data_IF_530241490747
#
_entry.id   IF_530241490747
#
_cell.length_a   1.000
_cell.length_b   1.000
_cell.length_c   1.000
_cell.angle_alpha   90.00
_cell.angle_beta   90.00
_cell.angle_gamma   90.00
#
_symmetry.space_group_name_H-M   'P 1'
#
loop_
_entity.id
_entity.type
_entity.pdbx_description
1 polymer ?
#
# COMPACT_ATOMS: atom_id res chain seq x y z
N UNK A 1 -11.10 18.99 -21.37
CA UNK A 1 -11.92 20.08 -22.03
C UNK A 1 -13.21 20.77 -20.94
N UNK A 2 -14.29 19.23 -21.33
CA UNK A 2 -15.52 19.45 -20.50
C UNK A 2 -15.71 19.66 -19.30
N UNK A 3 -14.40 19.15 -18.81
CA UNK A 3 -14.76 18.98 -17.00
C UNK A 3 -13.67 20.72 -16.98
N UNK A 4 -13.23 21.08 -17.59
CA UNK A 4 -12.59 22.78 -17.51
C UNK A 4 -14.42 23.76 -17.67
N UNK A 5 -14.76 23.18 -18.54
CA UNK A 5 -15.86 24.45 -18.94
C UNK A 5 -16.72 24.17 -17.34
N UNK A 6 -17.49 22.84 -17.49
CA UNK A 6 -18.01 22.73 -16.04
C UNK A 6 -17.76 23.40 -15.04
N UNK A 7 -16.15 23.48 -14.50
CA UNK A 7 -15.37 23.74 -13.47
C UNK A 7 -15.84 25.40 -13.81
N UNK A 8 -15.40 26.58 -14.94
CA UNK A 8 -15.66 27.51 -15.07
C UNK A 8 -17.61 27.93 -14.67
N UNK A 9 -18.55 26.87 -15.11
CA UNK A 9 -19.73 27.17 -14.99
C UNK A 9 -20.55 27.08 -14.00
N UNK A 10 -20.00 26.27 -12.75
CA UNK A 10 -20.34 25.83 -11.54
C UNK A 10 -19.51 26.89 -10.55
N UNK A 11 -18.29 26.86 -10.55
CA UNK A 11 -17.25 27.48 -9.59
C UNK A 11 -17.31 26.56 -8.82
N UNK A 12 -16.73 25.09 -9.10
CA UNK A 12 -17.16 24.30 -8.14
C UNK A 12 -15.91 23.79 -7.24
N UNK A 13 -15.74 23.49 -5.48
CA UNK A 13 -14.49 23.80 -5.29
C UNK A 13 -13.75 22.26 -5.38
N UNK A 14 -14.21 21.40 -5.99
CA UNK A 14 -14.09 20.03 -6.24
C UNK A 14 -14.49 18.69 -6.90
N UNK A 15 -13.79 18.08 -7.40
CA UNK A 15 -14.44 16.83 -7.76
C UNK A 15 -14.03 15.54 -7.29
N UNK A 16 -15.00 14.46 -7.04
CA UNK A 16 -15.02 12.99 -6.92
C UNK A 16 -15.35 12.42 -8.08
N UNK A 17 -14.05 11.58 -8.30
CA UNK A 17 -13.99 10.81 -9.24
C UNK A 17 -14.25 9.50 -9.02
N UNK A 18 -15.54 8.43 -9.54
CA UNK A 18 -15.81 7.42 -9.15
C UNK A 18 -15.48 6.04 -9.87
N UNK A 19 -13.94 6.20 -9.81
CA UNK A 19 -13.62 4.99 -10.45
C UNK A 19 -12.84 5.37 -11.63
N UNK A 20 -11.27 5.07 -11.95
CA UNK A 20 -10.91 4.88 -12.80
C UNK A 20 -10.85 3.69 -13.62
N UNK A 21 -11.61 2.94 -14.28
CA UNK A 21 -11.84 1.56 -14.55
C UNK A 21 -11.37 1.79 -15.86
N UNK A 22 -10.31 0.42 -16.36
CA UNK A 22 -9.71 0.36 -17.68
C UNK A 22 -10.37 -1.12 -18.00
N UNK A 23 -11.56 -1.33 -18.67
CA UNK A 23 -12.42 -2.43 -19.62
C UNK A 23 -11.81 -2.79 -20.56
N UNK A 24 -12.08 -3.92 -21.85
CA UNK A 24 -12.15 -4.99 -21.23
C UNK A 24 -11.62 -5.73 -19.81
N UNK A 25 -12.08 -6.67 -18.78
CA UNK A 25 -11.14 -7.64 -18.58
C UNK A 25 -9.27 -7.81 -19.08
N UNK A 26 -8.74 -7.83 -18.56
CA UNK A 26 -7.13 -7.98 -19.02
C UNK A 26 -7.10 -6.71 -20.11
N UNK A 27 -7.68 -5.78 -20.18
CA UNK A 27 -7.15 -4.44 -20.39
C UNK A 27 -8.00 -4.04 -21.56
N UNK A 28 -7.30 -2.21 -21.86
CA UNK A 28 -8.17 -2.26 -23.31
C UNK A 28 -7.32 -2.44 -24.31
N UNK A 29 -7.75 -3.18 -25.13
CA UNK A 29 -6.90 -3.61 -26.59
C UNK A 29 -7.55 -2.97 -28.10
N UNK A 30 -7.63 -1.93 -27.86
CA UNK A 30 -8.10 -0.81 -28.82
C UNK A 30 -6.99 -0.52 -29.77
N UNK A 31 -7.24 -0.33 -30.99
CA UNK A 31 -5.74 -0.15 -31.66
C UNK A 31 -4.85 1.06 -31.26
N UNK A 32 -5.34 1.95 -31.20
CA UNK A 32 -4.50 3.23 -30.14
C UNK A 32 -3.94 2.86 -28.97
N UNK A 33 -4.28 1.72 -28.06
CA UNK A 33 -3.56 0.97 -26.68
C UNK A 33 -2.87 0.25 -27.07
N UNK A 34 -3.15 -0.39 -28.12
CA UNK A 34 -1.88 -1.38 -28.57
C UNK A 34 -0.82 -0.99 -29.14
N UNK A 35 -1.16 0.42 -30.37
CA UNK A 35 -0.22 0.79 -30.80
C UNK A 35 0.74 1.39 -29.98
N UNK A 36 -0.10 2.52 -28.91
CA UNK A 36 0.88 3.06 -27.66
C UNK A 36 2.06 1.73 -27.09
N UNK A 37 1.32 0.69 -26.32
CA UNK A 37 2.23 0.13 -26.09
C UNK A 37 3.06 -0.40 -27.04
N UNK A 38 2.83 -0.50 -27.71
CA UNK A 38 3.97 -1.24 -28.63
C UNK A 38 5.62 -0.23 -29.16
N UNK A 39 4.60 1.10 -29.21
CA UNK A 39 5.98 2.26 -29.35
C UNK A 39 6.77 2.13 -28.27
N UNK A 40 6.06 2.15 -26.86
CA UNK A 40 7.01 2.12 -26.06
C UNK A 40 7.85 1.45 -25.57
N UNK A 41 7.92 -0.51 -26.02
CA UNK A 41 8.28 -1.18 -25.34
C UNK A 41 8.62 -2.36 -26.46
N UNK A 42 8.53 -1.91 -28.40
CA UNK A 42 8.42 -2.72 -28.71
C UNK A 42 8.40 -3.88 -29.00
N UNK A 43 7.44 -4.57 -28.55
CA UNK A 43 6.41 -5.59 -28.41
C UNK A 43 5.17 -5.57 -28.26
N UNK A 44 3.89 -6.36 -29.01
CA UNK A 44 2.95 -6.33 -28.94
C UNK A 44 1.87 -6.85 -27.53
N UNK A 45 1.49 -6.41 -27.04
CA UNK A 45 1.24 -6.73 -25.65
C UNK A 45 0.08 -8.21 -25.96
N UNK A 46 0.53 -8.90 -24.63
CA UNK A 46 0.23 -10.19 -24.83
C UNK A 46 -1.87 -10.57 -24.51
N UNK A 47 -2.43 -11.30 -24.98
CA UNK A 47 -3.81 -11.26 -25.44
C UNK A 47 -4.14 -12.47 -24.55
N UNK A 48 -3.30 -13.23 -23.93
CA UNK A 48 -4.03 -14.09 -22.62
C UNK A 48 -3.25 -13.81 -21.29
N UNK A 49 -3.78 -13.41 -20.45
CA UNK A 49 -3.04 -13.18 -19.41
C UNK A 49 -2.02 -14.56 -18.65
N UNK A 50 -1.00 -13.87 -18.41
CA UNK A 50 0.46 -15.00 -17.69
C UNK A 50 0.69 -14.01 -17.18
N UNK A 51 0.29 -14.38 -15.64
CA UNK A 51 1.61 -13.61 -14.77
C UNK A 51 3.28 -13.62 -14.62
N UNK A 52 3.23 -15.23 -15.20
CA UNK A 52 5.24 -15.09 -15.50
C UNK A 52 5.11 -14.35 -16.59
N UNK A 53 4.49 -13.97 -17.28
CA UNK A 53 5.42 -13.68 -18.93
C UNK A 53 5.29 -11.90 -18.67
N UNK A 54 6.86 -11.48 -18.30
CA UNK A 54 6.92 -10.15 -18.10
C UNK A 54 6.53 -9.15 -19.08
N UNK A 55 6.21 -9.36 -20.31
CA UNK A 55 4.91 -8.59 -21.09
C UNK A 55 3.69 -8.42 -20.20
N UNK A 56 3.30 -9.10 -19.97
CA UNK A 56 1.86 -9.13 -19.96
C UNK A 56 2.15 -8.33 -18.00
N UNK A 57 3.05 -8.37 -17.49
CA UNK A 57 3.45 -7.96 -16.24
C UNK A 57 3.77 -6.02 -16.47
N UNK A 58 4.37 -5.77 -17.74
CA UNK A 58 4.44 -4.75 -18.39
C UNK A 58 2.95 -3.78 -18.74
N UNK A 59 2.36 -4.77 -19.20
CA UNK A 59 1.04 -4.08 -19.78
C UNK A 59 -0.05 -4.08 -18.65
N UNK A 60 -0.07 -4.64 -17.61
CA UNK A 60 -0.75 -4.42 -16.46
C UNK A 60 -0.22 -2.88 -16.21
N UNK A 61 1.51 -2.71 -16.09
CA UNK A 61 2.15 -1.62 -15.35
C UNK A 61 1.41 -0.32 -16.49
N UNK A 62 1.38 -0.53 -17.61
CA UNK A 62 1.45 0.80 -18.48
C UNK A 62 -0.01 0.90 -18.09
N UNK A 63 -1.22 -0.07 -18.51
CA UNK A 63 -2.65 0.31 -17.76
C UNK A 63 -2.45 1.33 -16.64
N UNK A 64 -1.61 1.27 -15.52
CA UNK A 64 -1.81 2.02 -14.51
C UNK A 64 -1.00 3.51 -14.91
N UNK A 65 -0.45 3.54 -15.79
CA UNK A 65 0.38 4.39 -15.47
C UNK A 65 -0.38 5.32 -16.86
N UNK A 66 -1.17 4.66 -17.77
CA UNK A 66 -2.37 5.58 -18.45
C UNK A 66 -3.14 5.83 -18.02
N UNK A 67 -3.78 5.23 -16.60
CA UNK A 67 -4.70 6.16 -15.52
C UNK A 67 -4.30 6.89 -15.11
N UNK A 68 -2.91 6.78 -14.90
CA UNK A 68 -2.28 7.92 -13.44
C UNK A 68 -2.23 9.02 -14.69
N UNK A 69 -1.92 9.13 -15.96
CA UNK A 69 -1.56 10.21 -16.73
C UNK A 69 -2.71 10.80 -17.41
N UNK A 70 -4.10 9.85 -17.71
CA UNK A 70 -5.31 10.53 -17.55
C UNK A 70 -5.28 11.81 -16.35
N UNK A 71 -5.54 11.17 -15.16
CA UNK A 71 -5.72 11.61 -13.82
C UNK A 71 -4.98 13.17 -13.51
N UNK A 72 -3.86 13.25 -13.75
CA UNK A 72 -2.87 13.79 -13.88
C UNK A 72 -3.49 15.51 -14.76
N UNK A 73 -3.60 14.99 -16.08
CA UNK A 73 -3.90 15.83 -17.04
C UNK A 73 -5.24 16.45 -16.78
N UNK A 74 -6.21 15.76 -16.04
CA UNK A 74 -7.56 16.20 -15.56
C UNK A 74 -7.16 17.22 -14.38
N UNK A 75 -6.86 16.56 -13.31
CA UNK A 75 -6.09 17.52 -12.10
C UNK A 75 -5.18 19.02 -12.61
N UNK A 76 -4.28 18.96 -13.39
CA UNK A 76 -3.76 19.93 -14.25
C UNK A 76 -4.71 20.89 -14.79
N UNK A 77 -5.36 20.50 -15.26
CA UNK A 77 -6.48 20.89 -15.93
C UNK A 77 -7.86 21.94 -15.40
N UNK A 78 -7.66 21.32 -14.24
CA UNK A 78 -8.94 22.04 -13.10
C UNK A 78 -8.07 23.05 -12.45
N UNK A 79 -6.62 22.59 -12.02
CA UNK A 79 -6.06 23.65 -11.56
C UNK A 79 -6.01 24.79 -12.09
N UNK A 80 -5.81 24.87 -13.49
CA UNK A 80 -5.33 25.95 -14.39
C UNK A 80 -7.16 27.02 -14.38
N UNK A 81 -8.32 26.18 -14.20
CA UNK A 81 -9.28 27.10 -13.78
C UNK A 81 -8.97 27.36 -12.14
N UNK A 82 -8.74 27.11 -11.71
CA UNK A 82 -8.48 27.35 -9.98
C UNK A 82 -7.56 26.31 -9.51
N UNK A 83 -6.44 26.92 -8.65
CA UNK A 83 -5.24 26.14 -8.07
C UNK A 83 -6.43 25.09 -6.84
N UNK A 84 -7.14 25.74 -6.32
CA UNK A 84 -7.97 25.35 -5.08
C UNK A 84 -8.89 23.75 -5.38
N UNK A 85 -8.87 23.92 -6.93
CA UNK A 85 -10.23 22.82 -7.12
C UNK A 85 -9.42 21.37 -6.68
N UNK A 86 -9.97 20.76 -5.40
CA UNK A 86 -10.02 19.06 -4.68
C UNK A 86 -9.79 18.34 -5.96
N UNK A 87 -9.06 17.99 -6.63
CA UNK A 87 -9.52 16.28 -6.96
C UNK A 87 -9.20 14.59 -6.35
N UNK A 88 -10.02 14.25 -6.27
CA UNK A 88 -10.34 13.20 -5.25
C UNK A 88 -10.55 11.88 -5.88
N UNK A 89 -10.00 11.10 -6.88
CA UNK A 89 -10.28 9.72 -7.26
C UNK A 89 -10.85 8.33 -6.22
N UNK A 90 -12.28 7.71 -6.61
CA UNK A 90 -12.33 7.08 -5.77
C UNK A 90 -11.41 5.39 -6.16
N UNK A 91 -10.93 4.37 -4.89
CA UNK A 91 -10.29 2.94 -5.48
C UNK A 91 -10.64 2.77 -4.72
N UNK A 92 -10.06 0.73 -4.99
CA UNK A 92 -10.12 -0.48 -4.09
C UNK A 92 -8.48 -0.58 -4.24
N UNK A 93 -7.47 0.20 -4.08
CA UNK A 93 -6.00 -0.28 -4.06
C UNK A 93 -5.71 -0.77 -2.49
N UNK A 94 -6.84 -0.63 -1.44
CA UNK A 94 -6.57 -1.11 -0.52
C UNK A 94 -6.88 -2.90 -0.23
N UNK A 95 -7.99 -2.85 -0.92
CA UNK A 95 -8.56 -4.84 -1.38
C UNK A 95 -7.61 -6.28 -1.98
N UNK A 96 -6.34 -5.71 -0.62
CA UNK A 96 -5.29 -6.71 -1.24
C UNK A 96 -5.47 -8.15 -0.31
N UNK A 97 -6.76 -8.47 -0.02
CA UNK A 97 -6.83 -9.75 0.81
C UNK A 97 -7.11 -11.11 0.16
N UNK A 98 -7.92 -10.71 -0.83
CA UNK A 98 -8.73 -12.01 -2.09
C UNK A 98 -8.54 -11.58 -3.54
N UNK A 99 -8.00 -10.69 -3.42
CA UNK A 99 -7.83 -10.47 -5.46
C UNK A 99 -6.82 -10.04 -6.34
N UNK A 100 -6.23 -10.18 -7.42
CA UNK A 100 -5.10 -9.10 -8.32
C UNK A 100 -5.86 -8.22 -8.87
N UNK A 101 -6.94 -8.47 -9.28
CA UNK A 101 -7.38 -7.73 -10.65
C UNK A 101 -8.10 -6.67 -9.94
N UNK A 102 -7.95 -5.67 -8.94
CA UNK A 102 -8.66 -4.93 -8.10
C UNK A 102 -7.80 -3.77 -7.52
N UNK A 103 -6.80 -3.64 -8.32
CA UNK A 103 -5.37 -2.35 -8.03
C UNK A 103 -5.72 -1.42 -9.41
N UNK A 104 -6.19 -0.74 -9.29
CA UNK A 104 -6.76 0.31 -10.42
C UNK A 104 -5.48 1.54 -10.55
N UNK A 105 -4.95 1.90 -9.41
CA UNK A 105 -4.10 2.73 -8.78
C UNK A 105 -2.91 2.40 -8.08
N UNK A 106 -1.53 3.00 -8.40
CA UNK A 106 -0.51 2.09 -7.78
C UNK A 106 -0.76 3.01 -6.63
N UNK A 107 0.71 2.86 -5.48
CA UNK A 107 0.91 3.75 -4.72
C UNK A 107 1.66 5.25 -5.14
N UNK A 108 1.43 5.76 -6.47
CA UNK A 108 1.68 6.99 -6.94
C UNK A 108 0.58 7.83 -7.34
N UNK A 109 -0.77 6.81 -7.32
CA UNK A 109 -1.54 7.63 -7.40
C UNK A 109 -2.02 8.92 -6.88
N UNK A 110 -1.61 9.55 -5.70
CA UNK A 110 -1.81 10.78 -5.29
C UNK A 110 -1.08 11.87 -5.39
N UNK A 111 0.03 11.60 -6.52
CA UNK A 111 0.93 12.08 -7.44
C UNK A 111 -0.01 13.06 -8.55
N UNK A 112 -1.01 12.03 -8.89
CA UNK A 112 -1.39 12.41 -10.13
C UNK A 112 -2.82 13.18 -9.18
N UNK A 113 -3.25 13.86 -8.12
CA UNK A 113 -4.59 13.99 -7.84
C UNK A 113 -4.23 14.40 -6.29
N UNK A 114 -5.16 15.61 -5.79
CA UNK A 114 -5.07 16.02 -4.68
C UNK A 114 -4.98 15.44 -3.14
N UNK A 115 -5.97 14.56 -3.40
CA UNK A 115 -6.11 13.54 -2.68
C UNK A 115 -6.89 11.77 -3.01
N UNK A 116 -7.05 11.08 -2.23
CA UNK A 116 -7.40 9.68 -2.53
C UNK A 116 -8.28 9.22 -1.68
N UNK A 117 -9.48 8.76 -2.61
CA UNK A 117 -10.30 8.15 -1.58
C UNK A 117 -10.14 6.58 -2.16
N UNK A 118 -10.87 5.64 -0.82
CA UNK A 118 -10.57 4.33 -0.98
C UNK A 118 -11.77 3.79 -0.40
N UNK A 119 -12.50 2.48 -1.17
CA UNK A 119 -13.11 1.57 -0.10
C UNK A 119 -12.98 0.91 0.56
N UNK A 120 -13.97 0.80 1.97
CA UNK A 120 -13.96 0.11 2.89
C UNK A 120 -15.13 -0.75 3.19
N UNK A 121 -15.28 -1.97 4.29
CA UNK A 121 -16.37 -2.15 4.63
C UNK A 121 -17.30 -3.10 3.74
N UNK A 122 -17.23 -3.08 2.75
CA UNK A 122 -17.80 -4.00 1.82
C UNK A 122 -17.58 -5.62 2.44
N UNK A 123 -16.21 -5.57 2.90
CA UNK A 123 -15.85 -6.89 3.63
C UNK A 123 -16.63 -7.74 4.49
N UNK A 124 -17.51 -6.86 5.37
CA UNK A 124 -18.51 -7.60 6.12
C UNK A 124 -19.80 -7.40 5.14
N UNK A 125 -20.20 -7.50 4.10
CA UNK A 125 -21.20 -8.07 3.39
C UNK A 125 -20.91 -8.69 2.41
N UNK A 126 -19.55 -8.84 2.22
CA UNK A 126 -19.32 -10.16 1.03
C UNK A 126 -18.71 -11.34 1.38
N UNK A 127 -18.69 -11.39 2.68
CA UNK A 127 -18.14 -13.08 3.40
C UNK A 127 -16.38 -13.40 2.66
N UNK A 128 -15.78 -12.50 2.61
CA UNK A 128 -14.61 -12.33 2.04
C UNK A 128 -13.30 -13.16 2.99
N UNK A 129 -12.71 -14.14 2.96
CA UNK A 129 -11.76 -14.90 3.24
C UNK A 129 -10.67 -13.58 4.33
N UNK A 130 -11.03 -13.19 5.13
CA UNK A 130 -9.90 -12.64 5.82
C UNK A 130 -8.96 -13.01 6.40
N UNK A 131 -7.61 -11.97 6.26
CA UNK A 131 -6.57 -12.79 7.57
C UNK A 131 -6.54 -12.50 8.66
N UNK A 132 -7.16 -11.67 8.95
CA UNK A 132 -7.80 -11.27 10.60
C UNK A 132 -9.01 -10.57 10.81
N UNK A 133 -9.39 -10.45 11.80
CA UNK A 133 -10.46 -9.92 12.32
C UNK A 133 -10.23 -8.08 12.85
N UNK A 134 -11.62 -7.56 12.90
CA UNK A 134 -11.83 -5.98 13.10
C UNK A 134 -11.01 -6.22 14.76
N UNK A 135 -10.25 -5.21 14.80
CA UNK A 135 -9.77 -3.89 14.52
C UNK A 135 -8.39 -3.50 13.21
N UNK A 136 -7.92 -4.86 13.22
CA UNK A 136 -6.24 -4.96 12.72
C UNK A 136 -6.40 -4.40 10.93
N UNK A 137 -7.73 -5.16 10.15
CA UNK A 137 -8.02 -4.52 8.90
C UNK A 137 -7.88 -3.36 8.71
N UNK A 138 -9.39 -2.60 9.84
CA UNK A 138 -9.00 -1.37 9.16
C UNK A 138 -8.22 -0.50 9.60
N UNK A 139 -6.85 -1.05 10.71
CA UNK A 139 -6.15 0.05 10.66
C UNK A 139 -5.38 -0.21 9.81
N UNK A 140 -4.97 -1.59 9.14
CA UNK A 140 -4.45 -1.92 7.77
C UNK A 140 -4.98 -0.66 6.29
N UNK A 141 -5.87 -0.60 6.17
CA UNK A 141 -6.52 0.26 5.16
C UNK A 141 -6.42 1.61 5.53
N UNK A 142 -6.72 1.98 7.21
CA UNK A 142 -6.31 3.79 6.96
C UNK A 142 -4.84 3.98 6.63
N UNK A 143 -4.06 2.86 7.35
CA UNK A 143 -2.70 3.48 7.19
C UNK A 143 -1.66 3.18 6.09
N UNK A 144 -2.20 2.61 5.37
CA UNK A 144 -2.26 2.26 3.66
C UNK A 144 -2.63 3.24 2.58
N UNK A 145 -4.59 3.81 3.04
CA UNK A 145 -4.57 4.78 2.19
C UNK A 145 -3.82 6.57 2.62
N UNK A 146 -3.41 5.87 4.25
CA UNK A 146 -2.36 7.43 4.42
C UNK A 146 -0.94 7.19 3.75
N UNK A 147 -0.53 6.39 4.03
CA UNK A 147 0.97 6.69 2.89
C UNK A 147 0.97 6.63 1.83
N UNK A 148 0.01 6.71 1.01
CA UNK A 148 -0.27 6.90 0.05
C UNK A 148 -0.60 8.78 -0.57
N UNK A 149 -1.52 9.37 0.63
CA UNK A 149 -1.97 10.30 0.80
C UNK A 149 -1.12 11.47 1.47
N UNK A 150 -0.66 12.89 1.04
CA UNK A 150 -0.53 13.78 1.92
C UNK A 150 -1.51 14.07 3.08
N UNK A 151 -0.88 14.31 4.08
CA UNK A 151 -1.82 14.35 5.50
C UNK A 151 -3.11 15.46 4.82
N UNK A 152 -4.15 15.05 5.82
CA UNK A 152 -5.58 15.21 5.34
C UNK A 152 -6.31 15.80 3.89
N UNK A 153 -5.52 14.74 3.19
CA UNK A 153 -6.62 14.03 1.79
C UNK A 153 -6.57 13.00 1.67
N UNK A 154 -6.30 12.09 2.03
CA UNK A 154 -6.79 10.92 2.73
C UNK A 154 -8.58 10.59 2.89
N UNK A 155 -8.93 10.07 2.21
CA UNK A 155 -10.58 9.39 2.87
C UNK A 155 -11.24 8.13 2.67
N UNK A 156 -11.91 7.63 3.77
CA UNK A 156 -12.40 6.54 3.66
C UNK A 156 -13.41 6.19 3.61
N UNK A 157 -14.03 5.07 2.39
CA UNK A 157 -15.50 5.24 2.40
C UNK A 157 -15.97 4.40 3.78
N UNK A 158 -17.03 5.55 4.35
CA UNK A 158 -18.12 4.51 5.49
C UNK A 158 -19.49 4.18 5.19
N UNK A 159 -19.65 2.71 5.77
CA UNK A 159 -20.89 2.23 5.16
C UNK A 159 -21.45 1.87 5.92
N UNK A 160 -22.51 3.09 7.06
CA UNK A 160 -22.97 2.80 8.19
C UNK A 160 -24.77 2.37 7.66
N UNK A 161 -25.21 2.13 6.51
CA UNK A 161 -26.14 1.76 6.32
C UNK A 161 -26.72 0.51 6.91
N UNK A 162 -25.81 -0.49 8.13
CA UNK A 162 -26.04 -1.67 8.49
C UNK A 162 -25.43 -1.98 9.87
N UNK A 163 -24.70 -0.98 10.40
CA UNK A 163 -23.94 -1.25 11.59
C UNK A 163 -24.42 -0.34 12.92
N UNK A 164 -24.57 -0.63 14.02
CA UNK A 164 -24.93 -0.65 15.78
C UNK A 164 -24.18 1.40 15.56
N UNK A 165 -24.19 1.95 15.92
CA UNK A 165 -23.98 2.96 16.44
C UNK A 165 -22.28 2.99 17.09
N UNK A 166 -22.07 1.99 18.05
CA UNK A 166 -20.99 1.74 18.83
C UNK A 166 -19.86 1.28 17.19
N UNK A 167 -20.53 0.19 16.84
CA UNK A 167 -19.26 -0.06 15.31
C UNK A 167 -19.19 1.64 14.47
N UNK A 168 -20.35 2.19 14.29
CA UNK A 168 -20.13 2.97 13.28
C UNK A 168 -19.16 4.16 14.22
N UNK A 169 -19.29 4.56 15.48
CA UNK A 169 -18.20 5.10 16.20
C UNK A 169 -16.58 4.27 16.36
N UNK A 170 -16.55 3.31 16.46
CA UNK A 170 -15.47 2.51 16.37
C UNK A 170 -14.75 2.93 15.04
N UNK A 171 -15.33 2.91 13.92
CA UNK A 171 -14.75 2.75 12.91
C UNK A 171 -14.86 3.93 12.85
N UNK A 172 -15.08 5.51 12.55
CA UNK A 172 -14.87 6.96 12.19
C UNK A 172 -13.47 7.05 13.20
N UNK A 173 -13.50 6.61 14.07
CA UNK A 173 -12.58 7.23 15.10
C UNK A 173 -11.36 6.71 14.54
N UNK A 174 -11.12 5.66 14.73
CA UNK A 174 -9.95 4.43 14.24
C UNK A 174 -9.43 5.14 12.64
N UNK A 175 -10.40 5.70 12.02
CA UNK A 175 -9.77 6.12 10.37
C UNK A 175 -9.16 7.53 10.58
N UNK A 176 -9.88 8.24 11.55
CA UNK A 176 -9.37 9.45 12.35
C UNK A 176 -7.71 9.22 13.49
N UNK A 177 -7.55 8.57 13.89
CA UNK A 177 -6.58 8.18 14.98
C UNK A 177 -5.49 7.39 13.74
N UNK A 178 -5.89 6.68 12.60
CA UNK A 178 -4.79 6.58 11.90
C UNK A 178 -4.44 7.39 10.77
N UNK A 179 -4.88 8.95 10.79
CA UNK A 179 -4.84 9.55 9.71
C UNK A 179 -5.47 9.96 8.69
N UNK A 180 -6.87 9.52 8.17
CA UNK A 180 -7.53 9.75 7.11
C UNK A 180 -8.72 10.04 7.98
N UNK A 181 -9.96 10.64 6.81
CA UNK A 181 -11.13 11.10 7.05
C UNK A 181 -12.24 10.23 6.79
N UNK A 182 -13.45 9.75 7.22
CA UNK A 182 -14.45 9.28 6.96
C UNK A 182 -15.43 9.64 5.75
N UNK A 183 -15.26 9.02 4.43
CA UNK A 183 -15.80 9.98 3.28
C UNK A 183 -17.24 9.43 3.55
N UNK A 184 -18.17 9.96 2.80
CA UNK A 184 -19.56 9.37 2.85
C UNK A 184 -19.81 8.44 1.69
N UNK A 185 -20.61 7.33 2.12
CA UNK A 185 -21.41 7.05 0.83
C UNK A 185 -23.02 6.43 0.94
N UNK A 186 -23.74 6.89 -0.10
CA UNK A 186 -25.03 5.94 0.20
C UNK A 186 -25.80 5.72 1.28
N UNK A 187 -26.27 6.22 2.01
CA UNK A 187 -27.64 6.17 2.55
C UNK A 187 -27.10 5.58 4.59
N UNK A 188 -28.55 5.50 5.42
CA UNK A 188 -28.14 5.29 6.19
C UNK A 188 -27.65 6.09 7.96
N UNK A 189 -28.71 6.10 8.64
CA UNK A 189 -27.89 6.43 9.91
C UNK A 189 -27.64 7.79 10.20
N UNK A 190 -28.36 8.84 9.50
CA UNK A 190 -27.72 10.15 9.50
C UNK A 190 -27.53 11.17 10.54
N UNK A 191 -28.87 10.68 11.96
CA UNK A 191 -28.15 11.13 13.12
C UNK A 191 -27.26 10.80 13.90
N UNK A 192 -26.57 9.62 13.64
CA UNK A 192 -25.33 9.41 13.97
C UNK A 192 -24.32 9.43 13.25
N UNK A 193 -24.32 9.78 11.89
CA UNK A 193 -23.23 10.79 11.05
C UNK A 193 -22.88 11.98 11.69
N UNK A 194 -24.06 12.83 12.11
CA UNK A 194 -24.43 13.93 12.78
C UNK A 194 -23.45 14.32 13.65
N UNK A 195 -23.40 13.15 14.72
CA UNK A 195 -22.74 12.92 15.91
C UNK A 195 -21.54 12.77 15.87
N UNK A 196 -21.26 11.82 14.74
CA UNK A 196 -19.49 11.24 14.63
C UNK A 196 -19.00 12.58 13.76
N UNK A 197 -19.61 13.36 13.12
CA UNK A 197 -18.71 14.58 12.33
C UNK A 197 -18.64 15.69 13.14
N UNK A 198 -19.82 15.46 14.56
CA UNK A 198 -19.67 16.87 15.09
C UNK A 198 -18.50 16.83 16.07
N UNK A 199 -18.52 15.07 16.61
CA UNK A 199 -17.38 14.71 17.68
C UNK A 199 -15.90 15.40 16.25
N UNK A 200 -15.60 15.00 15.67
CA UNK A 200 -14.25 14.61 14.83
C UNK A 200 -14.19 16.47 14.18
N UNK A 201 -14.92 17.21 13.93
CA UNK A 201 -15.09 18.31 13.58
C UNK A 201 -14.81 18.90 15.18
N UNK A 202 -14.83 18.76 16.22
CA UNK A 202 -14.49 19.20 17.22
C UNK A 202 -12.55 18.68 17.88
N UNK A 203 -12.81 18.05 17.09
CA UNK A 203 -10.72 17.11 17.16
C UNK A 203 -10.08 17.85 15.93
N UNK A 204 -10.75 18.37 14.83
CA UNK A 204 -9.98 18.54 13.95
C UNK A 204 -8.58 19.93 14.44
N UNK A 205 -8.94 20.77 15.12
CA UNK A 205 -8.35 21.63 15.51
C UNK A 205 -6.94 20.54 16.17
N UNK A 206 -6.89 19.93 17.18
CA UNK A 206 -5.89 19.21 17.66
C UNK A 206 -5.16 17.92 16.58
N UNK A 207 -5.47 17.71 15.50
CA UNK A 207 -5.19 16.79 14.54
C UNK A 207 -4.88 17.11 13.01
N UNK A 208 -5.37 18.37 12.30
CA UNK A 208 -5.30 18.73 11.29
C UNK A 208 -3.14 18.85 11.10
N UNK A 209 -2.89 19.06 12.09
CA UNK A 209 -0.94 19.29 11.78
C UNK A 209 -0.18 17.98 12.44
N UNK A 210 -1.17 17.18 12.49
CA UNK A 210 -0.54 15.64 13.12
C UNK A 210 0.25 15.06 12.29
N UNK A 211 1.32 14.70 12.56
CA UNK A 211 1.91 13.70 11.85
C UNK A 211 1.80 12.29 12.67
N UNK A 212 2.28 11.08 12.21
CA UNK A 212 2.15 9.59 13.07
C UNK A 212 3.69 9.53 13.39
N UNK A 213 3.82 9.02 14.41
CA UNK A 213 5.12 9.01 14.80
C UNK A 213 5.97 8.41 14.68
N UNK A 214 6.95 8.85 14.13
CA UNK A 214 8.01 7.67 13.05
C UNK A 214 8.67 6.49 13.60
N UNK A 215 8.37 5.96 14.39
CA UNK A 215 8.82 4.82 15.28
C UNK A 215 9.52 3.43 14.28
N UNK A 216 8.35 2.62 13.54
CA UNK A 216 8.35 2.14 12.93
C UNK A 216 7.86 1.98 11.71
N UNK A 217 8.83 1.72 10.59
CA UNK A 217 8.17 2.12 9.12
C UNK A 217 8.51 0.31 8.34
N UNK A 218 7.13 -0.22 8.01
CA UNK A 218 6.56 -1.12 7.30
C UNK A 218 6.44 -0.50 5.84
N UNK A 219 7.55 -1.65 5.37
CA UNK A 219 7.33 -1.73 3.43
C UNK A 219 7.06 -2.57 2.86
N UNK A 220 5.78 -2.03 2.19
CA UNK A 220 4.84 -2.27 1.47
C UNK A 220 5.45 -2.25 -0.11
N UNK A 221 5.67 -3.48 -0.17
CA UNK A 221 6.33 -3.37 -1.80
C UNK A 221 5.28 -3.71 -2.73
N UNK A 222 5.15 -2.92 -3.70
CA UNK A 222 4.62 -3.29 -4.87
C UNK A 222 5.11 -3.78 -5.71
N UNK A 223 6.27 -3.77 -6.04
CA UNK A 223 7.61 -4.59 -6.67
C UNK A 223 7.15 -5.98 -6.40
N UNK A 224 7.32 -6.37 -5.00
CA UNK A 224 7.24 -7.70 -5.01
C UNK A 224 5.79 -8.09 -4.84
N UNK A 225 4.55 -7.23 -4.95
CA UNK A 225 3.43 -7.85 -4.91
C UNK A 225 3.19 -8.18 -6.24
N UNK A 226 3.79 -7.00 -7.46
CA UNK A 226 3.20 -7.55 -9.12
C UNK A 226 4.71 -8.42 -9.46
N UNK A 227 5.71 -8.24 -9.67
CA UNK A 227 7.17 -9.49 -9.89
C UNK A 227 7.06 -10.06 -9.42
N UNK A 228 7.37 -10.50 -8.10
CA UNK A 228 7.39 -11.45 -7.08
C UNK A 228 6.20 -12.31 -6.69
N UNK A 229 5.11 -12.13 -6.15
CA UNK A 229 3.89 -12.55 -5.57
C UNK A 229 3.31 -13.04 -6.49
N UNK A 230 2.48 -12.30 -7.12
CA UNK A 230 1.34 -12.52 -8.40
C UNK A 230 1.84 -13.20 -9.23
N UNK A 231 3.13 -13.08 -9.93
CA UNK A 231 3.97 -13.77 -11.11
C UNK A 231 3.87 -15.46 -10.46
N UNK A 232 4.27 -16.07 -9.08
CA UNK A 232 4.35 -17.26 -8.75
C UNK A 232 2.90 -17.70 -8.30
N UNK A 233 1.93 -16.75 -8.75
CA UNK A 233 0.34 -17.63 -8.35
C UNK A 233 0.04 -17.47 -6.41
N UNK A 234 -1.43 -18.02 -6.52
CA UNK A 234 -2.08 -17.94 -5.37
C UNK A 234 -1.39 -18.08 -4.28
N UNK A 235 -0.52 -19.01 -4.39
CA UNK A 235 -0.21 -19.79 -2.65
C UNK A 235 1.46 -18.40 -2.05
N UNK A 236 2.34 -18.22 -3.54
CA UNK A 236 3.08 -17.27 -3.14
C UNK A 236 2.69 -15.62 -2.42
N UNK A 237 2.04 -15.24 -3.08
CA UNK A 237 0.84 -14.08 -2.75
C UNK A 237 -0.07 -13.82 -1.33
N UNK A 238 -0.70 -15.34 -1.12
CA UNK A 238 -0.91 -15.15 0.21
C UNK A 238 0.20 -15.29 1.28
N UNK A 239 1.57 -16.26 1.02
CA UNK A 239 2.63 -16.28 1.83
C UNK A 239 3.25 -14.72 1.94
N UNK A 240 3.52 -13.46 1.01
CA UNK A 240 3.85 -12.63 0.77
C UNK A 240 2.43 -12.05 2.01
N UNK A 241 1.43 -11.70 1.57
CA UNK A 241 0.63 -11.44 2.33
C UNK A 241 0.36 -11.48 3.89
N UNK A 242 -0.01 -13.03 4.18
CA UNK A 242 0.99 -12.95 5.72
C UNK A 242 2.09 -12.90 6.19
N UNK A 243 3.00 -12.59 5.05
CA UNK A 243 4.31 -11.91 5.95
C UNK A 243 4.11 -10.19 6.45
N UNK A 244 4.15 -9.94 5.47
CA UNK A 244 3.54 -8.21 5.67
C UNK A 244 2.74 -7.48 6.97
N UNK A 245 1.74 -8.73 7.00
CA UNK A 245 0.59 -8.73 8.04
C UNK A 245 0.87 -9.16 9.21
N UNK A 246 1.60 -10.44 9.02
CA UNK A 246 2.18 -10.68 10.49
C UNK A 246 3.01 -9.22 11.09
N UNK A 247 3.95 -9.39 10.23
CA UNK A 247 4.73 -8.10 11.12
C UNK A 247 4.01 -6.57 11.45
N UNK A 248 2.69 -6.35 10.20
CA UNK A 248 1.64 -5.50 11.15
C UNK A 248 1.00 -5.91 12.17
N UNK A 249 0.64 -6.63 12.11
CA UNK A 249 -0.01 -7.12 13.72
C UNK A 249 0.96 -7.14 15.03
N UNK A 250 2.29 -7.54 15.26
CA UNK A 250 2.86 -7.58 16.09
C UNK A 250 2.89 -6.53 15.94
N UNK A 251 2.90 -5.12 15.01
CA UNK A 251 3.35 -3.76 15.85
C UNK A 251 1.97 -3.14 16.03
N UNK A 252 0.98 -3.38 16.16
CA UNK A 252 -0.75 -3.34 16.52
C UNK A 252 -0.54 -3.75 17.68
N UNK A 253 -0.61 -5.10 18.03
CA UNK A 253 -0.54 -5.72 19.50
C UNK A 253 0.01 -5.33 20.37
N UNK A 254 1.54 -4.66 20.00
CA UNK A 254 2.22 -4.62 20.97
C UNK A 254 2.07 -2.89 21.14
N UNK A 255 0.96 -1.98 20.66
CA UNK A 255 0.75 -0.84 20.97
C UNK A 255 2.60 0.16 20.27
N UNK A 256 3.23 -0.58 19.08
CA UNK A 256 4.34 -0.15 18.62
C UNK A 256 3.79 1.06 17.39
N UNK A 257 4.00 2.58 17.51
CA UNK A 257 3.73 3.62 16.27
C UNK A 257 4.45 2.72 15.08
N UNK A 258 3.35 2.38 14.19
CA UNK A 258 3.90 2.42 12.83
C UNK A 258 3.64 2.93 11.43
N UNK A 259 4.10 3.17 10.80
CA UNK A 259 4.03 3.78 9.65
C UNK A 259 4.16 3.07 8.32
N UNK A 260 2.82 2.52 7.33
CA UNK A 260 3.06 2.16 5.76
C UNK A 260 4.35 2.68 5.19
N UNK A 261 5.05 2.17 4.51
CA UNK A 261 6.40 3.00 3.59
C UNK A 261 5.76 2.28 2.15
N UNK A 262 6.31 2.97 1.31
CA UNK A 262 5.74 2.79 -0.27
C UNK A 262 7.09 2.48 -0.92
N UNK A 263 7.43 2.02 -1.99
CA UNK A 263 8.32 1.72 -2.90
C UNK A 263 9.81 2.98 -2.90
N UNK A 264 9.08 3.92 -3.52
CA UNK A 264 9.39 5.09 -3.30
C UNK A 264 10.07 5.86 -2.43
N UNK A 265 9.37 6.12 -0.82
CA UNK A 265 9.70 6.02 0.35
C UNK A 265 11.24 5.40 0.88
N UNK A 266 10.68 4.15 0.33
CA UNK A 266 12.32 3.22 0.47
C UNK A 266 13.29 3.55 -0.28
N UNK A 267 12.93 4.51 -1.49
CA UNK A 267 14.25 5.26 -1.87
C UNK A 267 15.05 6.18 -0.86
N UNK A 268 14.31 6.74 -0.32
CA UNK A 268 14.14 7.60 0.29
C UNK A 268 15.18 7.91 1.76
N UNK A 269 16.36 8.22 1.62
CA UNK A 269 17.14 8.12 2.98
C UNK A 269 17.01 8.91 4.00
N UNK A 270 16.29 10.26 3.79
CA UNK A 270 15.95 11.34 4.47
C UNK A 270 14.53 10.81 5.18
N UNK A 271 13.31 10.51 4.31
CA UNK A 271 12.17 9.90 5.20
C UNK A 271 12.96 8.71 6.01
N UNK A 272 13.73 7.46 5.62
CA UNK A 272 14.21 6.55 6.65
C UNK A 272 14.93 6.94 7.64
N UNK A 273 15.60 8.17 7.59
CA UNK A 273 16.18 8.34 9.14
C UNK A 273 15.47 8.85 9.85
N UNK A 274 14.14 9.31 9.83
CA UNK A 274 13.11 9.51 10.86
C UNK A 274 12.52 8.37 11.60
N UNK A 275 13.42 7.16 11.23
CA UNK A 275 12.48 5.76 11.68
C UNK A 275 13.84 4.99 12.55
N UNK A 276 13.23 4.79 13.70
CA UNK A 276 14.10 4.04 14.81
C UNK A 276 14.21 2.38 14.04
N UNK A 277 13.14 2.01 13.32
CA UNK A 277 13.55 0.61 12.32
C UNK A 277 12.87 0.61 11.35
N UNK A 278 12.99 -0.40 10.53
CA UNK A 278 12.69 -0.51 9.16
C UNK A 278 12.25 -2.11 9.20
N UNK A 279 11.03 -2.21 8.64
CA UNK A 279 10.44 -3.68 8.44
C UNK A 279 10.50 -4.24 7.08
N UNK A 280 11.13 -4.98 6.57
CA UNK A 280 11.13 -5.77 5.50
C UNK A 280 10.39 -6.84 5.57
N UNK A 281 9.42 -7.26 5.32
CA UNK A 281 8.19 -8.31 5.19
C UNK A 281 8.16 -9.10 3.84
N UNK A 282 9.52 -9.55 4.04
CA UNK A 282 9.49 -10.12 2.33
C UNK A 282 9.90 -9.18 1.08
N UNK A 283 10.31 -8.42 1.13
CA UNK A 283 10.09 -6.94 0.84
C UNK A 283 11.29 -7.39 -0.68
N UNK A 284 10.89 -8.58 -1.29
CA UNK A 284 12.17 -9.24 -2.67
C UNK A 284 12.67 -9.09 -3.56
N UNK A 285 11.72 -7.79 -4.04
CA UNK A 285 11.82 -7.39 -5.22
C UNK A 285 12.99 -5.43 -4.48
N UNK A 286 13.92 -5.53 -4.75
CA UNK A 286 14.17 -4.28 -4.51
C UNK A 286 15.11 -3.32 -5.54
N UNK A 287 14.67 -2.18 -5.86
CA UNK A 287 15.80 -1.00 -7.22
C UNK A 287 17.26 -1.05 -6.09
N UNK A 288 17.85 -1.16 -7.25
CA UNK A 288 19.75 -0.40 -6.78
C UNK A 288 19.33 1.27 -5.51
N UNK A 289 18.66 1.55 -5.83
CA UNK A 289 18.34 3.10 -5.11
C UNK A 289 17.60 2.55 -3.86
N UNK A 290 16.90 1.99 -3.64
CA UNK A 290 16.19 1.31 -2.57
C UNK A 290 17.37 0.63 -1.91
N UNK A 291 17.96 -0.45 -2.15
CA UNK A 291 18.92 -1.57 -1.79
C UNK A 291 20.26 -0.54 -0.70
N UNK A 292 20.58 0.59 -1.82
CA UNK A 292 21.64 1.40 -1.20
C UNK A 292 20.98 2.84 0.21
N UNK A 293 20.17 3.11 -0.18
CA UNK A 293 18.88 4.00 0.61
C UNK A 293 18.84 2.84 2.23
N UNK A 294 18.72 1.79 2.21
CA UNK A 294 18.59 0.48 3.27
C UNK A 294 19.88 0.70 3.92
N UNK A 295 20.85 0.34 3.03
CA UNK A 295 22.10 -0.56 3.66
C UNK A 295 22.78 1.59 4.27
N UNK A 296 22.89 2.75 3.46
CA UNK A 296 23.23 3.92 3.88
C UNK A 296 22.54 3.86 5.56
N UNK A 297 21.03 3.72 5.26
CA UNK A 297 20.30 4.03 7.08
C UNK A 297 20.97 2.79 8.15
N UNK A 298 21.22 1.69 7.81
CA UNK A 298 21.77 0.74 9.04
C UNK A 298 23.38 1.57 9.04
N UNK A 299 24.05 1.75 8.45
CA UNK A 299 25.23 2.57 8.32
C UNK A 299 25.50 3.78 9.16
N UNK A 300 23.81 4.20 9.49
CA UNK A 300 24.09 5.78 10.54
C UNK A 300 23.37 4.81 11.70
N UNK A 301 23.25 3.92 11.80
CA UNK A 301 22.74 3.32 13.15
C UNK A 301 21.14 3.14 13.03
N UNK A 302 20.17 2.75 11.89
CA UNK A 302 18.99 2.62 11.85
C UNK A 302 19.07 1.01 12.05
N UNK A 303 17.41 0.75 12.80
CA UNK A 303 17.18 -0.60 12.95
C UNK A 303 16.73 -1.18 12.23
N UNK A 304 16.86 -2.52 11.75
CA UNK A 304 16.64 -3.09 10.40
C UNK A 304 16.03 -4.49 10.72
N UNK A 305 14.75 -4.97 9.88
CA UNK A 305 14.24 -6.56 10.66
C UNK A 305 13.84 -6.59 9.20
N UNK A 306 14.19 -7.68 8.31
CA UNK A 306 13.76 -8.14 6.89
C UNK A 306 13.75 -10.03 7.22
N UNK A 307 13.02 -10.15 6.64
CA UNK A 307 12.48 -11.97 6.13
C UNK A 307 12.84 -12.01 4.84
N UNK A 308 12.80 -13.77 5.23
CA UNK A 308 12.75 -14.65 3.59
C UNK A 308 13.78 -14.13 2.77
N UNK A 309 12.93 -13.74 1.49
CA UNK A 309 13.73 -13.42 0.28
C UNK A 309 14.22 -12.01 -0.10
N UNK A 310 14.04 -11.07 1.43
CA UNK A 310 14.39 -9.61 0.82
C UNK A 310 15.57 -9.50 0.00
N UNK A 311 15.58 -7.93 -0.92
CA UNK A 311 16.55 -7.82 -1.73
C UNK A 311 17.35 -9.31 -2.54
N UNK A 312 16.21 -10.17 -2.63
CA UNK A 312 16.64 -10.91 -3.89
C UNK A 312 16.61 -11.08 -5.11
N UNK A 313 15.74 -10.50 -5.42
CA UNK A 313 15.26 -9.61 -6.66
C UNK A 313 15.35 -7.92 -6.92
N UNK A 314 15.77 -7.86 -8.41
CA UNK A 314 15.42 -6.89 -8.70
C UNK A 314 13.87 -6.25 -8.77
N UNK A 315 13.75 -4.79 -8.99
CA UNK A 315 12.67 -3.98 -9.42
C UNK A 315 11.58 -5.02 -10.46
N UNK A 316 12.17 -5.32 -11.14
CA UNK A 316 11.49 -6.04 -12.45
C UNK A 316 11.22 -8.18 -11.73
N UNK A 317 11.48 -8.19 -10.41
CA UNK A 317 11.47 -9.76 -10.44
C UNK A 317 12.47 -10.11 -10.75
N UNK A 318 13.41 -10.02 -11.54
CA UNK A 318 14.76 -10.73 -11.76
C UNK A 318 15.47 -11.52 -10.38
N UNK A 319 15.92 -12.82 -10.68
CA UNK A 319 16.92 -13.13 -9.61
C UNK A 319 18.46 -12.57 -9.47
N UNK A 320 18.80 -11.95 -8.42
CA UNK A 320 20.21 -11.95 -8.62
C UNK A 320 20.96 -13.11 -8.03
N UNK A 321 22.06 -13.16 -8.36
CA UNK A 321 22.94 -13.83 -8.17
C UNK A 321 23.78 -12.98 -6.86
N UNK A 322 23.86 -11.87 -6.69
CA UNK A 322 24.40 -11.34 -5.86
C UNK A 322 23.54 -10.11 -5.36
N UNK A 323 22.66 -10.52 -3.90
CA UNK A 323 21.55 -9.80 -3.49
C UNK A 323 22.61 -8.96 -2.88
N UNK A 324 21.79 -7.77 -2.72
CA UNK A 324 22.57 -6.14 -2.22
C UNK A 324 23.03 -5.73 -0.96
N UNK A 325 21.88 -6.56 -0.44
CA UNK A 325 21.79 -6.84 1.10
C UNK A 325 22.92 -7.93 1.97
N UNK A 326 23.35 -8.72 1.03
CA UNK A 326 23.72 -10.05 1.50
C UNK A 326 24.75 -9.46 3.02
N UNK A 327 25.90 -8.42 2.64
CA UNK A 327 26.84 -8.68 3.64
C UNK A 327 26.14 -6.88 4.80
N UNK A 328 25.47 -6.78 4.28
CA UNK A 328 24.78 -6.20 5.90
C UNK A 328 23.84 -7.06 6.69
N UNK A 329 23.62 -8.13 6.34
CA UNK A 329 22.72 -9.27 6.83
C UNK A 329 23.52 -10.48 7.63
N UNK A 330 25.09 -10.29 6.87
CA UNK A 330 25.81 -10.93 7.54
C UNK A 330 25.27 -12.64 7.11
N UNK A 331 24.25 -12.75 6.25
CA UNK A 331 24.04 -14.11 5.92
C UNK A 331 23.54 -14.00 4.19
N UNK A 332 23.69 -15.70 3.73
CA UNK A 332 23.99 -15.82 2.55
C UNK A 332 22.81 -16.75 1.93
N UNK A 333 22.22 -16.68 0.88
CA UNK A 333 21.33 -17.08 0.60
C UNK A 333 22.01 -18.64 0.07
N UNK A 334 21.29 -19.93 0.65
CA UNK A 334 21.51 -21.29 0.03
C UNK A 334 20.63 -21.69 -1.02
N UNK A 335 20.87 -23.03 -1.13
CA UNK A 335 19.99 -23.46 -1.87
C UNK A 335 18.70 -24.47 -1.10
N UNK A 336 17.79 -24.81 -1.55
CA UNK A 336 16.91 -25.08 -0.71
C UNK A 336 16.86 -25.79 -0.52
N UNK A 337 17.27 -26.63 0.64
CA UNK A 337 17.05 -28.35 1.05
C UNK A 337 15.30 -28.27 1.84
N UNK A 338 14.93 -30.11 1.17
CA UNK A 338 13.88 -29.99 1.99
C UNK A 338 13.82 -30.96 3.31
N UNK A 339 13.25 -29.93 3.96
CA UNK A 339 13.95 -30.61 5.62
C UNK A 339 12.45 -30.55 6.27
N UNK A 340 11.87 -32.14 6.61
CA UNK A 340 11.07 -31.79 8.09
C UNK A 340 11.55 -30.77 9.18
N UNK A 341 12.78 -30.89 9.23
CA UNK A 341 12.98 -29.80 10.75
C UNK A 341 14.29 -28.79 10.41
N UNK A 342 14.22 -27.61 11.16
CA UNK A 342 15.15 -27.09 10.62
C UNK A 342 15.28 -26.36 12.13
N UNK A 343 16.91 -26.54 11.93
CA UNK A 343 17.39 -26.31 13.64
C UNK A 343 18.29 -25.02 13.17
N UNK A 344 18.70 -23.98 13.77
CA UNK A 344 19.36 -22.96 14.25
C UNK A 344 20.21 -23.20 15.08
N UNK A 345 21.63 -23.57 15.11
CA UNK A 345 22.55 -24.09 16.27
C UNK A 345 22.72 -22.99 17.23
N UNK A 346 22.14 -22.44 18.19
CA UNK A 346 22.15 -21.27 18.77
C UNK A 346 23.21 -21.71 20.46
N UNK A 347 23.88 -23.00 20.26
CA UNK A 347 25.05 -23.08 21.02
C UNK A 347 26.02 -22.02 21.12
N UNK A 348 26.60 -21.93 22.53
CA UNK A 348 27.71 -20.17 22.51
C UNK A 348 27.31 -18.84 21.56
N UNK A 349 26.03 -19.11 21.45
CA UNK A 349 25.66 -17.70 20.71
C UNK A 349 24.83 -16.62 21.62
N UNK A 350 25.32 -15.43 22.18
CA UNK A 350 25.16 -14.54 23.09
C UNK A 350 24.12 -13.34 22.50
N UNK A 351 23.23 -13.37 22.72
CA UNK A 351 22.41 -12.42 21.94
C UNK A 351 20.97 -11.76 22.70
N UNK A 352 20.74 -10.28 23.03
CA UNK A 352 19.09 -9.94 23.74
C UNK A 352 18.20 -10.81 23.11
N UNK A 353 18.01 -11.07 22.33
CA UNK A 353 16.88 -11.67 21.77
C UNK A 353 16.83 -12.69 22.00
N UNK A 354 17.82 -13.59 22.65
CA UNK A 354 17.63 -15.58 22.72
C UNK A 354 17.77 -15.20 24.40
N UNK A 355 17.64 -14.34 24.88
CA UNK A 355 18.01 -13.94 26.31
C UNK A 355 16.42 -13.57 26.93
N UNK A 356 15.67 -13.62 25.89
CA UNK A 356 14.22 -13.19 26.59
C UNK A 356 13.70 -14.71 26.90
N UNK A 357 12.85 -14.26 28.03
CA UNK A 357 12.36 -15.60 28.56
C UNK A 357 11.37 -16.43 28.18
N UNK A 358 10.33 -16.02 27.18
CA UNK A 358 9.85 -16.77 25.93
C UNK A 358 10.74 -17.68 25.42
N UNK A 359 11.64 -16.94 24.89
CA UNK A 359 12.62 -17.56 23.89
C UNK A 359 13.30 -19.10 24.60
N UNK A 360 13.71 -18.52 25.77
CA UNK A 360 14.62 -19.45 26.54
C UNK A 360 13.77 -20.28 27.42
N UNK A 361 12.78 -20.23 27.39
CA UNK A 361 11.29 -21.04 28.22
C UNK A 361 10.88 -22.01 26.38
N UNK A 362 11.17 -22.14 25.35
CA UNK A 362 10.64 -22.57 24.12
C UNK A 362 11.93 -23.63 24.25
N UNK A 363 12.60 -24.11 24.83
CA UNK A 363 13.94 -24.87 24.26
C UNK A 363 14.84 -24.76 23.35
#
# INVERSE_FOLDING_TARGET
QRWVKIAKLSGMDGIMIDMLFTGPHGGDFSDYTVKAFKERFGVEPPRTADPRNRVWQRWLDFQSWTREEVLLDLTEALHAVSPEIAVVPNQTAGWIFDGVDRIFLTTRAARCSDGLLEEMGWDFRHQWNRPWAWPLSSAWQNLFLRCRTRPGYGQMWHMLLNFPEAHAQAISYSMLANGVAPGLVTGGNWPEMTDIWTHIRGCEPWIEECELTPWLALHFSEDTLAWYANARGKDAYHAYMKNLFGFFQVALEMHLPVEIITDDDLADLGKLQRYAALLLPNSACLSTPQAQAVERYVQAGGGLVASFETGGFDEDGTRREEPPLTTLFGASRQEAVLSDHWMMPLQGVSHPILDHPDIQKAG
#
